data_IF_330127015890
#
_entry.id   IF_330127015890
#
_cell.length_a   1.000
_cell.length_b   1.000
_cell.length_c   1.000
_cell.angle_alpha   90.00
_cell.angle_beta   90.00
_cell.angle_gamma   90.00
#
_symmetry.space_group_name_H-M   'P 1'
#
loop_
_entity.id
_entity.type
_entity.pdbx_description
1 polymer ?
#
# COMPACT_ATOMS: atom_id res chain seq x y z
N UNK A 1 -15.81 -12.90 2.90
CA UNK A 1 -14.81 -11.97 1.82
C UNK A 1 -15.02 -10.81 2.48
N UNK A 2 -13.34 -10.72 2.79
CA UNK A 2 -12.80 -8.96 2.90
C UNK A 2 -12.14 -8.39 2.23
N UNK A 3 -12.43 -7.26 1.59
CA UNK A 3 -11.37 -5.97 0.89
C UNK A 3 -9.69 -6.19 1.50
N UNK A 4 -9.29 -7.10 0.07
CA UNK A 4 -7.58 -6.68 0.30
C UNK A 4 -6.89 -5.69 0.10
N UNK A 5 -6.59 -5.50 -1.52
CA UNK A 5 -6.38 -3.90 -2.09
C UNK A 5 -7.15 -3.46 -3.32
N UNK A 6 -6.86 -2.29 -3.46
CA UNK A 6 -6.99 -2.00 -5.01
C UNK A 6 -6.15 -1.61 -5.50
N UNK A 7 -5.86 -1.33 -6.96
CA UNK A 7 -5.07 -0.56 -7.43
C UNK A 7 -5.87 0.72 -8.61
N UNK A 8 -5.18 1.70 -9.14
CA UNK A 8 -5.51 2.70 -10.10
C UNK A 8 -4.23 3.98 -11.22
N UNK A 9 -4.76 3.59 -12.45
CA UNK A 9 -3.89 4.59 -12.79
C UNK A 9 -4.24 5.96 -12.99
N UNK A 10 -3.48 7.07 -12.61
CA UNK A 10 -3.78 8.13 -13.35
C UNK A 10 -2.90 8.45 -13.94
N UNK A 11 -3.41 10.15 -14.26
CA UNK A 11 -2.62 10.89 -15.35
C UNK A 11 -1.02 10.92 -15.37
N UNK A 12 -0.39 10.59 -14.16
CA UNK A 12 0.76 11.12 -13.54
C UNK A 12 1.37 9.90 -12.73
N UNK A 13 0.29 9.70 -12.01
CA UNK A 13 1.12 8.04 -11.47
C UNK A 13 0.56 6.70 -11.35
N UNK A 14 0.65 5.63 -10.48
CA UNK A 14 -0.08 4.77 -9.91
C UNK A 14 -0.14 4.76 -8.61
N UNK A 15 -1.68 4.20 -8.13
CA UNK A 15 -1.65 4.16 -6.88
C UNK A 15 -2.29 2.80 -6.34
N UNK A 16 -1.74 2.59 -5.34
CA UNK A 16 -2.46 1.08 -4.35
C UNK A 16 -3.29 1.52 -3.45
N UNK A 17 -4.23 1.06 -2.64
CA UNK A 17 -4.88 1.33 -1.65
C UNK A 17 -5.17 0.25 -0.77
N UNK A 18 -3.95 -0.26 0.20
CA UNK A 18 -3.76 -0.92 1.55
C UNK A 18 -4.83 -0.87 2.05
N UNK A 19 -5.52 0.27 2.72
CA UNK A 19 -6.15 0.30 4.00
C UNK A 19 -5.08 1.28 4.98
N UNK A 20 -5.70 1.81 6.04
CA UNK A 20 -4.36 2.94 6.80
C UNK A 20 -3.79 2.41 7.86
N UNK A 21 -3.89 0.31 8.09
CA UNK A 21 -2.99 0.63 9.28
C UNK A 21 -1.64 0.05 8.42
N UNK A 22 -1.88 -0.48 7.27
CA UNK A 22 -0.73 -1.01 6.03
C UNK A 22 -0.10 -0.26 5.79
N UNK A 23 -0.52 1.22 5.53
CA UNK A 23 0.72 2.68 5.25
C UNK A 23 1.08 2.89 7.16
N UNK A 24 0.48 2.62 7.96
CA UNK A 24 0.93 3.24 9.47
C UNK A 24 2.19 1.96 10.18
N UNK A 25 2.06 0.97 9.54
CA UNK A 25 3.03 0.21 10.14
C UNK A 25 4.13 0.12 8.79
N UNK A 26 4.31 -0.10 8.01
CA UNK A 26 5.13 0.38 6.85
C UNK A 26 5.42 1.90 6.62
N UNK A 27 5.28 2.37 7.50
CA UNK A 27 6.18 3.79 7.48
C UNK A 27 7.10 4.31 7.18
N UNK A 28 8.28 3.65 7.90
CA UNK A 28 9.55 3.75 7.44
C UNK A 28 9.96 2.92 6.28
N UNK A 29 9.37 1.82 5.53
CA UNK A 29 9.95 1.31 4.10
C UNK A 29 8.86 2.32 3.11
N UNK A 30 7.80 3.17 3.36
CA UNK A 30 7.33 3.79 2.47
C UNK A 30 7.95 5.32 2.60
N UNK A 31 9.01 5.83 3.22
CA UNK A 31 9.64 7.10 3.43
C UNK A 31 9.97 7.97 2.17
N UNK A 32 10.01 7.20 1.28
CA UNK A 32 10.66 7.60 -0.32
C UNK A 32 9.54 7.51 -1.05
N UNK A 33 7.98 7.08 -0.77
CA UNK A 33 6.47 7.11 -1.80
C UNK A 33 6.04 8.35 -0.79
N UNK A 34 5.17 9.06 -1.63
CA UNK A 34 3.93 9.97 -1.82
C UNK A 34 3.18 9.12 -1.19
N UNK A 35 2.81 9.23 0.72
CA UNK A 35 1.38 8.61 0.77
C UNK A 35 0.49 9.66 1.29
N UNK A 36 -1.05 8.87 1.73
CA UNK A 36 -2.07 9.64 2.16
C UNK A 36 -2.41 8.56 3.18
N UNK A 37 -3.47 8.54 3.68
CA UNK A 37 -4.04 7.73 5.33
C UNK A 37 -3.98 6.59 4.80
N UNK A 38 -4.64 5.90 3.26
CA UNK A 38 -4.63 4.75 2.64
C UNK A 38 -4.13 5.06 1.20
N UNK A 39 -2.86 5.27 1.08
CA UNK A 39 -2.82 5.38 -0.17
C UNK A 39 -1.57 5.33 -0.40
N UNK A 40 -0.78 4.84 -1.53
CA UNK A 40 0.57 5.07 -1.71
C UNK A 40 1.12 4.87 -3.37
N UNK A 41 0.81 6.66 -3.98
CA UNK A 41 1.66 6.36 -5.14
C UNK A 41 2.45 6.69 -5.51
N UNK A 42 3.38 5.59 -7.08
CA UNK A 42 4.33 5.79 -7.58
C UNK A 42 4.30 5.79 -8.96
N UNK A 43 5.71 5.55 -9.58
CA UNK A 43 5.77 6.02 -10.81
C UNK A 43 6.23 5.33 -11.66
N UNK A 44 6.62 4.97 -12.87
CA UNK A 44 7.05 4.13 -13.98
C UNK A 44 9.11 4.06 -13.60
N UNK A 45 9.39 6.07 -13.22
CA UNK A 45 10.58 5.56 -12.85
C UNK A 45 10.93 5.88 -11.10
N UNK A 46 9.95 5.38 -10.68
CA UNK A 46 10.34 5.05 -9.24
C UNK A 46 8.61 3.91 -9.02
N UNK A 47 9.08 2.83 -9.55
CA UNK A 47 8.02 1.83 -9.10
C UNK A 47 7.97 1.72 -7.62
N UNK A 48 7.01 0.61 -7.39
CA UNK A 48 6.83 0.24 -5.99
C UNK A 48 7.62 -1.52 -6.00
N UNK A 49 8.58 -1.50 -5.26
CA UNK A 49 9.14 -3.12 -5.69
C UNK A 49 8.52 -4.25 -4.86
N UNK A 50 8.78 -5.06 -5.58
CA UNK A 50 8.14 -6.19 -4.96
C UNK A 50 7.90 -6.37 -3.57
N UNK A 51 9.41 -6.47 -2.60
CA UNK A 51 9.17 -6.62 -1.24
C UNK A 51 8.23 -5.90 -0.40
N UNK A 52 8.48 -4.68 -0.75
CA UNK A 52 7.43 -3.11 0.02
C UNK A 52 6.34 -3.94 -0.77
N UNK A 53 5.66 -4.39 -1.92
CA UNK A 53 4.64 -5.11 -2.20
C UNK A 53 4.05 -5.95 -1.32
N UNK A 54 4.75 -6.93 -0.84
CA UNK A 54 4.45 -7.99 0.14
C UNK A 54 4.50 -7.37 1.36
N UNK A 55 4.99 -6.56 1.75
CA UNK A 55 5.04 -6.20 3.29
C UNK A 55 3.73 -5.11 3.31
N UNK A 56 2.97 -4.98 2.59
CA UNK A 56 1.97 -3.89 2.33
C UNK A 56 1.12 -4.81 2.34
N UNK A 57 0.61 -5.98 1.52
CA UNK A 57 -0.27 -6.93 1.67
C UNK A 57 -0.27 -7.97 2.62
N UNK A 58 0.73 -8.02 3.33
CA UNK A 58 1.04 -9.11 4.52
C UNK A 58 0.24 -8.80 5.51
N UNK A 59 0.77 -7.03 5.75
CA UNK A 59 -0.29 -6.42 6.76
C UNK A 59 -1.44 -6.14 6.89
N UNK A 60 -2.05 -6.19 5.48
CA UNK A 60 -3.45 -6.00 5.60
C UNK A 60 -3.97 -7.17 5.51
N UNK A 61 -3.42 -8.46 5.10
CA UNK A 61 -4.10 -9.45 5.44
C UNK A 61 -4.10 -9.96 6.78
N UNK A 62 -2.88 -9.55 7.55
CA UNK A 62 -2.61 -9.62 9.39
C UNK A 62 -3.98 -8.41 10.23
N UNK A 63 -4.02 -8.00 9.89
CA UNK A 63 -5.42 -6.73 9.60
C UNK A 63 -6.51 -7.53 9.98
N UNK A 64 -7.02 -7.65 8.30
CA UNK A 64 -8.50 -8.44 8.06
C UNK A 64 -7.96 -9.91 8.80
N UNK A 65 -6.96 -10.58 9.32
CA UNK A 65 -7.48 -11.70 10.24
C UNK A 65 -7.13 -11.22 11.64
N UNK A 66 -6.81 -9.96 12.00
CA UNK A 66 -6.91 -10.19 13.36
C UNK A 66 -8.13 -9.20 14.05
N UNK A 67 -9.04 -8.73 13.13
CA UNK A 67 -10.13 -7.83 13.11
C UNK A 67 -11.25 -8.73 12.82
N UNK A 68 -11.37 -10.13 13.98
CA UNK A 68 -12.13 -10.82 14.54
C UNK A 68 -12.93 -10.98 15.21
#
# INVERSE_FOLDING_TARGET
NKYLIACGAFKNHMSIFPGSEAIKENKNLLKNYKTSKGTIQFTIKKPITPPILKAIINQRMLEIDTLH
#
